data_IF_627816064868
#
_entry.id   IF_627816064868
#
_cell.length_a   1.000
_cell.length_b   1.000
_cell.length_c   1.000
_cell.angle_alpha   90.00
_cell.angle_beta   90.00
_cell.angle_gamma   90.00
#
_symmetry.space_group_name_H-M   'P 1'
#
loop_
_entity.id
_entity.type
_entity.pdbx_description
1 polymer ?
#
# COMPACT_ATOMS: atom_id res chain seq x y z
N UNK A 1 -39.50 -18.72 -38.85
CA UNK A 1 -40.25 -17.60 -37.67
C UNK A 1 -41.29 -18.08 -36.89
N UNK A 2 -41.33 -18.25 -35.48
CA UNK A 2 -40.77 -17.08 -35.08
C UNK A 2 -39.36 -17.77 -34.09
N UNK A 3 -39.41 -16.22 -33.33
CA UNK A 3 -38.35 -16.24 -32.58
C UNK A 3 -38.19 -16.45 -31.17
N UNK A 4 -37.23 -17.55 -30.93
CA UNK A 4 -37.21 -17.69 -28.78
C UNK A 4 -35.83 -17.02 -28.79
N UNK A 5 -35.69 -15.97 -28.10
CA UNK A 5 -34.66 -14.86 -26.98
C UNK A 5 -34.42 -15.74 -25.70
N UNK A 6 -33.87 -16.91 -25.52
CA UNK A 6 -33.74 -17.51 -24.31
C UNK A 6 -32.75 -16.17 -23.51
N UNK A 7 -33.35 -15.24 -22.64
CA UNK A 7 -32.54 -14.66 -22.09
C UNK A 7 -31.84 -15.56 -20.57
N UNK A 8 -31.02 -15.25 -20.59
CA UNK A 8 -29.76 -16.34 -19.46
C UNK A 8 -30.28 -15.39 -18.48
N UNK A 9 -30.91 -15.56 -17.37
CA UNK A 9 -31.34 -14.95 -15.83
C UNK A 9 -30.39 -15.35 -15.24
N UNK A 10 -29.42 -15.03 -14.65
CA UNK A 10 -28.41 -15.12 -13.43
C UNK A 10 -29.38 -15.07 -12.11
N UNK A 11 -29.26 -16.34 -11.49
CA UNK A 11 -29.71 -16.81 -10.36
C UNK A 11 -29.18 -15.64 -9.47
N UNK A 12 -29.65 -14.70 -8.49
CA UNK A 12 -29.37 -14.22 -7.31
C UNK A 12 -29.57 -14.81 -6.36
N UNK A 13 -28.47 -15.02 -5.78
CA UNK A 13 -28.27 -15.95 -4.09
C UNK A 13 -28.42 -15.24 -3.27
N UNK A 14 -29.52 -15.29 -2.49
CA UNK A 14 -29.91 -14.60 -1.20
C UNK A 14 -30.11 -14.95 -0.26
N UNK A 15 -29.53 -14.42 0.77
CA UNK A 15 -29.93 -15.01 2.16
C UNK A 15 -30.94 -15.22 2.82
N UNK A 16 -31.19 -16.19 3.80
CA UNK A 16 -32.44 -16.15 3.63
C UNK A 16 -32.85 -15.98 5.06
N UNK A 17 -32.02 -15.39 5.65
CA UNK A 17 -32.23 -14.63 6.70
C UNK A 17 -32.68 -12.88 6.85
N UNK A 18 -32.35 -12.52 5.97
CA UNK A 18 -32.06 -10.81 5.41
C UNK A 18 -32.81 -10.83 4.17
N UNK A 19 -32.89 -11.25 3.10
CA UNK A 19 -33.05 -11.14 1.89
C UNK A 19 -32.42 -10.03 1.07
N UNK A 20 -30.83 -10.12 1.36
CA UNK A 20 -30.04 -9.56 0.93
C UNK A 20 -28.93 -10.10 -0.43
N UNK A 21 -29.13 -9.63 -1.23
CA UNK A 21 -27.79 -10.54 -2.51
C UNK A 21 -26.49 -10.86 -1.75
N UNK A 22 -26.42 -12.19 -1.68
CA UNK A 22 -24.89 -12.13 -1.25
C UNK A 22 -23.78 -11.85 -2.61
N UNK A 23 -22.82 -10.57 -2.30
CA UNK A 23 -21.87 -10.30 -3.13
C UNK A 23 -20.98 -11.17 -2.63
N UNK A 24 -20.05 -11.33 -3.86
CA UNK A 24 -18.69 -12.26 -3.26
C UNK A 24 -17.55 -11.75 -3.10
N UNK A 25 -17.44 -12.02 -1.64
CA UNK A 25 -16.55 -11.35 -1.18
C UNK A 25 -14.86 -12.16 -1.46
N UNK A 26 -14.80 -12.79 -2.68
CA UNK A 26 -13.77 -13.73 -2.98
C UNK A 26 -12.40 -12.47 -3.15
N UNK A 27 -11.30 -11.92 -2.45
CA UNK A 27 -9.95 -11.60 -3.40
C UNK A 27 -9.28 -10.77 -2.43
N UNK A 28 -9.28 -11.22 -1.03
CA UNK A 28 -8.29 -10.30 0.11
C UNK A 28 -7.62 -11.10 0.91
N UNK A 29 -7.53 -12.57 1.15
CA UNK A 29 -6.60 -13.12 1.99
C UNK A 29 -5.93 -14.39 1.49
N UNK A 30 -4.54 -14.43 1.09
CA UNK A 30 -3.90 -15.54 1.04
C UNK A 30 -4.06 -16.39 1.85
N UNK A 31 -4.47 -17.52 1.45
CA UNK A 31 -4.62 -18.45 2.66
C UNK A 31 -2.85 -18.64 2.90
N UNK A 32 -2.53 -19.12 4.34
CA UNK A 32 -0.69 -19.15 4.69
C UNK A 32 -0.57 -20.03 3.85
N UNK A 33 0.86 -20.11 3.33
CA UNK A 33 1.32 -20.81 2.88
C UNK A 33 1.14 -22.64 3.58
N UNK A 34 0.55 -23.63 2.68
CA UNK A 34 0.78 -24.65 3.05
C UNK A 34 1.60 -25.60 4.02
N UNK A 35 3.11 -25.15 3.97
CA UNK A 35 3.92 -25.30 4.69
C UNK A 35 3.59 -24.39 6.46
N UNK A 36 3.43 -23.36 6.38
CA UNK A 36 2.98 -23.21 7.22
C UNK A 36 1.54 -23.86 8.28
N UNK A 37 0.28 -24.33 7.86
CA UNK A 37 -0.48 -24.79 8.22
C UNK A 37 -0.29 -26.31 8.87
N UNK A 38 0.98 -26.71 8.54
CA UNK A 38 1.13 -27.77 9.08
C UNK A 38 1.99 -27.86 9.88
N UNK A 39 3.28 -26.84 10.03
CA UNK A 39 3.95 -26.05 11.06
C UNK A 39 2.95 -25.89 12.61
N UNK A 40 1.79 -25.39 12.16
CA UNK A 40 0.63 -25.32 12.99
C UNK A 40 0.26 -26.13 13.15
N UNK A 41 -0.29 -27.47 12.81
CA UNK A 41 -0.67 -28.42 13.35
C UNK A 41 0.24 -28.86 14.33
N UNK A 42 1.56 -28.97 14.05
CA UNK A 42 2.55 -29.37 14.64
C UNK A 42 2.78 -28.78 16.27
N UNK A 43 2.58 -27.40 15.75
CA UNK A 43 2.56 -26.58 16.79
C UNK A 43 0.93 -26.92 18.16
N UNK A 44 -0.34 -26.96 17.40
CA UNK A 44 -1.23 -27.21 18.44
C UNK A 44 -0.64 -28.31 19.20
N UNK A 45 -0.29 -29.63 18.45
CA UNK A 45 -0.31 -30.73 19.66
C UNK A 45 1.01 -30.38 20.38
N UNK A 46 2.21 -29.64 20.37
CA UNK A 46 2.82 -29.24 20.77
C UNK A 46 2.93 -28.61 22.53
N UNK A 47 1.70 -27.52 21.94
CA UNK A 47 0.97 -26.67 23.60
C UNK A 47 0.29 -27.18 23.84
N UNK A 48 -0.90 -28.66 23.54
CA UNK A 48 -1.37 -29.30 24.08
C UNK A 48 -0.79 -30.65 24.81
N UNK A 49 0.57 -30.73 24.44
CA UNK A 49 1.23 -31.49 25.36
C UNK A 49 1.80 -31.33 26.45
N UNK A 50 2.08 -29.49 26.75
CA UNK A 50 2.77 -29.17 27.86
C UNK A 50 1.79 -28.89 28.47
N UNK A 51 0.89 -28.79 28.97
CA UNK A 51 -0.06 -28.48 30.13
C UNK A 51 0.00 -29.66 30.87
N UNK A 52 1.34 -29.15 32.23
CA UNK A 52 1.34 -29.55 33.38
C UNK A 52 0.02 -29.16 34.09
N UNK A 53 0.27 -29.35 35.63
CA UNK A 53 -1.48 -29.70 36.25
C UNK A 53 -2.19 -27.90 36.62
N UNK A 54 -2.80 -27.84 36.44
CA UNK A 54 -3.87 -26.42 37.04
C UNK A 54 -2.89 -26.30 38.16
N UNK A 55 -2.26 -24.79 38.23
CA UNK A 55 -1.80 -24.52 39.76
C UNK A 55 -2.94 -23.30 39.92
N UNK A 56 -2.96 -23.77 41.52
CA UNK A 56 -4.52 -23.45 42.61
C UNK A 56 -4.20 -22.00 43.32
N UNK A 57 -4.95 -21.32 42.70
CA UNK A 57 -4.78 -19.92 43.24
C UNK A 57 -4.92 -20.15 44.64
N UNK A 58 -4.03 -18.81 45.29
CA UNK A 58 -4.48 -18.39 46.84
C UNK A 58 -5.28 -17.86 47.34
N UNK A 59 -6.24 -17.43 47.94
CA UNK A 59 -7.51 -16.85 48.49
C UNK A 59 -6.82 -15.55 48.61
N UNK A 60 -7.76 -14.62 48.22
CA UNK A 60 -7.64 -13.50 48.93
C UNK A 60 -9.02 -13.19 49.98
N UNK A 61 -8.47 -12.68 51.01
CA UNK A 61 -9.81 -12.33 51.70
C UNK A 61 -11.13 -10.83 50.83
N UNK A 62 -11.80 -11.48 51.51
CA UNK A 62 -12.80 -10.38 50.99
C UNK A 62 -13.01 -9.19 52.72
N UNK A 63 -13.22 -8.30 52.82
CA UNK A 63 -14.63 -7.95 53.79
C UNK A 63 -15.84 -7.36 53.33
N UNK A 64 -16.79 -7.82 54.00
CA UNK A 64 -17.78 -8.35 53.89
C UNK A 64 -18.67 -7.15 54.01
N UNK A 65 -20.15 -6.93 53.36
CA UNK A 65 -21.00 -5.79 53.47
C UNK A 65 -22.05 -5.78 52.46
N UNK A 66 -23.29 -6.33 52.38
CA UNK A 66 -24.34 -6.54 51.37
C UNK A 66 -25.34 -5.02 51.83
N UNK A 67 -25.82 -4.86 50.50
CA UNK A 67 -27.53 -5.08 50.55
C UNK A 67 -27.71 -4.19 48.65
N UNK A 68 -28.53 -5.47 48.14
CA UNK A 68 -29.09 -5.13 46.91
C UNK A 68 -30.61 -4.29 46.75
N UNK A 69 -31.13 -3.94 45.83
CA UNK A 69 -32.05 -3.72 45.20
C UNK A 69 -32.70 -2.52 45.75
N UNK A 70 -32.76 -1.42 45.32
CA UNK A 70 -33.89 -0.30 45.51
C UNK A 70 -33.71 0.37 44.06
N UNK A 71 -35.25 0.06 43.31
CA UNK A 71 -35.09 1.00 42.16
C UNK A 71 -35.58 2.53 42.17
N UNK A 72 -35.53 3.13 41.13
CA UNK A 72 -35.99 4.63 40.91
C UNK A 72 -37.17 5.25 42.12
N UNK A 73 -37.02 6.48 42.52
CA UNK A 73 -38.07 7.27 42.24
C UNK A 73 -37.21 9.02 42.05
N UNK A 74 -38.04 9.71 41.25
CA UNK A 74 -38.27 11.18 41.16
C UNK A 74 -37.84 12.15 42.68
N UNK A 75 -37.35 12.89 42.46
CA UNK A 75 -38.00 14.35 43.15
C UNK A 75 -36.78 15.48 43.42
N UNK A 76 -36.09 16.56 42.83
CA UNK A 76 -37.21 17.51 42.33
C UNK A 76 -36.54 18.70 43.20
N UNK A 77 -35.90 19.84 43.23
CA UNK A 77 -35.62 21.36 43.23
C UNK A 77 -34.56 21.62 44.51
N UNK A 78 -34.04 22.86 43.91
CA UNK A 78 -33.19 23.83 44.93
C UNK A 78 -31.96 23.33 44.60
N UNK A 79 -31.00 24.06 44.36
CA UNK A 79 -31.16 25.46 43.72
C UNK A 79 -29.87 26.51 44.71
N UNK A 80 -28.90 26.84 43.45
CA UNK A 80 -27.54 27.77 43.63
C UNK A 80 -27.09 27.92 42.42
N UNK A 81 -27.36 29.13 41.96
CA UNK A 81 -27.16 29.65 40.40
C UNK A 81 -25.53 30.50 41.18
N UNK A 82 -24.39 30.00 40.13
CA UNK A 82 -22.62 30.94 40.32
C UNK A 82 -22.85 31.45 39.12
N UNK A 83 -22.50 32.11 38.52
CA UNK A 83 -22.41 33.65 37.39
C UNK A 83 -21.01 33.29 37.03
N UNK A 84 -20.34 33.66 35.80
CA UNK A 84 -19.22 33.69 35.73
C UNK A 84 -18.74 35.27 36.17
N UNK A 85 -17.22 35.51 37.03
CA UNK A 85 -16.91 36.66 37.24
C UNK A 85 -15.81 37.24 35.68
N UNK A 86 -16.65 37.89 35.55
CA UNK A 86 -16.07 39.20 34.44
C UNK A 86 -15.10 39.99 35.27
N UNK A 87 -13.29 39.93 34.87
CA UNK A 87 -12.52 40.90 35.42
C UNK A 87 -12.06 41.70 34.24
N UNK A 88 -12.85 43.30 34.76
CA UNK A 88 -12.98 44.31 33.69
C UNK A 88 -11.01 44.85 34.57
N UNK A 89 -10.02 45.16 33.98
CA UNK A 89 -8.91 46.04 34.28
C UNK A 89 -8.75 46.98 33.35
N UNK A 90 -8.98 48.47 33.48
CA UNK A 90 -8.91 49.97 32.43
C UNK A 90 -7.25 49.96 33.04
N UNK A 91 -6.54 50.18 31.98
CA UNK A 91 -5.18 50.50 32.45
C UNK A 91 -4.54 51.48 31.14
N UNK A 92 -5.02 52.89 31.32
CA UNK A 92 -3.91 54.39 30.36
C UNK A 92 -3.38 53.88 29.24
N UNK A 93 -3.92 54.50 28.40
CA UNK A 93 -3.61 55.23 26.92
C UNK A 93 -2.21 55.89 27.36
N UNK A 94 -1.17 54.91 26.49
CA UNK A 94 0.42 55.64 26.04
C UNK A 94 0.33 55.69 24.55
N UNK A 95 0.14 56.74 24.13
CA UNK A 95 0.24 56.50 22.21
C UNK A 95 2.05 56.27 22.23
N UNK A 96 1.90 55.32 21.46
CA UNK A 96 3.02 54.89 20.37
C UNK A 96 2.95 54.78 19.19
N UNK A 97 3.47 55.79 18.44
CA UNK A 97 3.61 55.98 17.11
C UNK A 97 4.25 54.14 16.73
N UNK A 98 3.15 53.62 15.64
CA UNK A 98 3.73 52.59 14.73
C UNK A 98 4.14 53.14 13.97
N UNK A 99 5.81 52.98 13.67
CA UNK A 99 5.99 52.84 12.66
C UNK A 99 6.08 51.78 12.07
N UNK A 100 5.51 52.08 10.44
CA UNK A 100 5.28 50.89 9.76
C UNK A 100 6.81 50.98 9.18
N UNK A 101 6.89 49.99 9.89
CA UNK A 101 8.60 49.21 9.17
C UNK A 101 7.95 49.07 7.29
N UNK A 102 8.64 49.77 6.65
CA UNK A 102 8.20 49.40 5.31
C UNK A 102 9.70 48.22 5.14
N UNK A 103 8.82 47.08 5.26
CA UNK A 103 9.57 46.05 4.72
C UNK A 103 10.03 46.45 3.25
N UNK A 104 11.07 46.64 2.62
CA UNK A 104 12.25 47.16 1.52
C UNK A 104 12.19 45.25 1.15
N UNK A 105 11.10 44.74 0.27
CA UNK A 105 11.24 43.30 0.03
C UNK A 105 11.84 43.88 -1.75
N UNK A 106 13.32 43.91 -1.27
CA UNK A 106 13.84 44.05 -2.69
C UNK A 106 13.68 42.54 -3.23
N UNK A 107 12.65 42.57 -4.44
CA UNK A 107 12.06 41.13 -4.66
C UNK A 107 12.18 41.66 -6.20
N UNK A 108 13.26 41.50 -6.82
CA UNK A 108 14.15 41.36 -7.87
C UNK A 108 13.46 39.44 -8.06
N UNK A 109 12.08 38.86 -7.67
CA UNK A 109 12.09 37.58 -7.90
C UNK A 109 12.38 37.44 -9.44
N UNK A 110 13.47 36.34 -9.13
CA UNK A 110 13.95 35.42 -10.39
C UNK A 110 12.66 35.23 -11.60
N UNK A 111 12.64 35.89 -12.54
CA UNK A 111 11.38 35.04 -12.88
C UNK A 111 11.40 33.72 -13.24
N UNK A 112 10.52 32.90 -13.22
CA UNK A 112 10.45 31.46 -12.89
C UNK A 112 9.35 31.06 -13.92
N UNK A 113 9.75 30.07 -15.21
CA UNK A 113 8.58 29.43 -15.53
C UNK A 113 7.88 28.12 -15.11
N UNK A 114 7.05 28.04 -14.76
CA UNK A 114 6.13 26.79 -14.39
C UNK A 114 5.74 26.15 -15.62
N UNK A 115 5.93 24.83 -15.06
CA UNK A 115 5.51 23.65 -16.37
C UNK A 115 4.63 22.70 -15.50
N UNK A 116 3.57 22.08 -16.22
CA UNK A 116 2.68 21.33 -15.70
C UNK A 116 2.91 20.24 -17.05
N UNK A 117 2.90 18.93 -17.10
CA UNK A 117 2.48 17.98 -17.86
C UNK A 117 1.21 17.12 -17.47
N UNK A 118 0.48 16.86 -18.17
CA UNK A 118 -0.42 16.09 -18.18
C UNK A 118 0.11 14.97 -19.28
N UNK A 119 0.34 13.73 -19.17
CA UNK A 119 0.84 12.90 -19.36
C UNK A 119 0.03 12.09 -20.61
N UNK A 120 -0.24 11.84 -21.03
CA UNK A 120 -0.92 10.68 -22.57
C UNK A 120 0.25 9.68 -23.14
N UNK A 121 -0.92 9.19 -23.62
CA UNK A 121 0.13 7.87 -24.79
C UNK A 121 0.54 8.65 -25.99
N UNK A 122 -0.22 9.15 -26.58
CA UNK A 122 0.32 9.79 -28.02
C UNK A 122 0.35 11.01 -27.56
N UNK A 123 0.09 11.71 -26.77
CA UNK A 123 0.49 13.57 -26.49
C UNK A 123 0.47 13.90 -25.10
N UNK A 124 1.26 14.76 -24.91
CA UNK A 124 1.75 15.36 -23.41
C UNK A 124 0.99 16.84 -23.88
N UNK A 125 -0.31 17.07 -22.74
CA UNK A 125 -0.28 18.46 -22.91
C UNK A 125 0.19 19.09 -21.61
N UNK A 126 0.96 20.59 -22.08
CA UNK A 126 1.98 21.16 -20.98
C UNK A 126 1.50 22.16 -21.08
N UNK A 127 1.08 22.70 -19.69
CA UNK A 127 0.59 24.17 -18.87
C UNK A 127 1.43 24.67 -18.39
N UNK A 128 1.95 25.81 -18.46
CA UNK A 128 2.46 26.83 -19.10
C UNK A 128 2.31 28.10 -17.87
N UNK A 129 2.85 28.61 -17.05
CA UNK A 129 3.03 29.78 -16.22
C UNK A 129 3.32 29.95 -15.22
N UNK A 130 3.85 31.50 -15.37
CA UNK A 130 5.07 32.22 -13.96
C UNK A 130 4.22 32.87 -13.14
N UNK A 131 3.13 33.14 -12.83
CA UNK A 131 2.58 33.17 -11.89
C UNK A 131 1.02 32.25 -11.55
N UNK A 132 0.76 32.27 -10.15
CA UNK A 132 -0.86 31.72 -10.31
C UNK A 132 -2.19 32.47 -11.07
N UNK A 133 -2.14 32.50 -12.15
CA UNK A 133 -2.81 33.24 -13.36
C UNK A 133 -3.63 32.36 -13.75
N UNK A 134 -5.64 32.86 -13.89
CA UNK A 134 -6.61 31.58 -14.12
C UNK A 134 -6.32 31.06 -15.55
N UNK A 135 -5.47 31.82 -16.29
CA UNK A 135 -5.13 31.07 -18.18
C UNK A 135 -3.76 31.13 -18.40
N UNK A 136 -3.18 29.61 -18.10
CA UNK A 136 -2.24 29.24 -18.31
C UNK A 136 -2.18 28.76 -20.00
N UNK A 137 -0.76 29.10 -20.35
CA UNK A 137 -0.76 28.98 -22.05
C UNK A 137 -0.69 27.24 -21.62
N UNK A 138 -1.52 26.32 -23.11
CA UNK A 138 -1.25 25.32 -23.32
C UNK A 138 -0.98 25.14 -24.29
N UNK A 139 -0.10 23.93 -24.55
CA UNK A 139 0.47 23.36 -25.76
C UNK A 139 0.08 21.78 -25.57
N UNK A 140 0.45 20.92 -26.75
CA UNK A 140 0.29 19.94 -27.10
C UNK A 140 1.43 19.46 -27.71
N UNK A 141 2.16 18.36 -27.25
CA UNK A 141 3.29 17.74 -27.87
C UNK A 141 3.41 16.29 -27.38
N UNK A 142 3.51 15.25 -29.23
CA UNK A 142 3.46 14.21 -28.69
C UNK A 142 4.68 13.50 -27.65
N UNK A 143 3.82 12.19 -27.26
CA UNK A 143 4.63 11.61 -26.41
C UNK A 143 6.62 11.73 -26.33
N UNK A 144 6.96 11.57 -25.77
CA UNK A 144 8.74 11.88 -25.59
C UNK A 144 9.22 12.04 -26.27
N UNK A 145 8.54 12.95 -27.12
CA UNK A 145 9.43 14.33 -28.09
C UNK A 145 9.86 15.22 -27.08
N UNK A 146 11.21 14.81 -26.65
CA UNK A 146 12.14 16.24 -25.84
C UNK A 146 11.98 17.32 -26.90
N UNK A 147 12.58 16.94 -28.28
CA UNK A 147 12.80 18.23 -29.30
C UNK A 147 11.78 19.51 -29.09
N UNK A 148 10.66 18.89 -29.32
CA UNK A 148 9.33 19.61 -29.57
C UNK A 148 8.88 20.27 -27.86
N UNK A 149 9.60 19.95 -27.06
CA UNK A 149 9.08 20.22 -25.90
C UNK A 149 10.12 20.99 -25.27
N UNK A 150 11.59 20.65 -25.41
CA UNK A 150 12.35 22.44 -25.46
C UNK A 150 12.30 23.13 -26.77
N UNK A 151 11.34 23.05 -27.37
CA UNK A 151 10.96 24.61 -28.27
C UNK A 151 10.08 24.37 -27.67
N UNK A 152 9.01 24.63 -27.46
CA UNK A 152 8.09 25.31 -26.72
C UNK A 152 8.31 26.00 -25.22
N UNK A 153 9.01 25.07 -24.10
CA UNK A 153 9.91 25.94 -23.75
C UNK A 153 10.39 27.46 -23.89
N UNK A 154 11.37 27.15 -24.75
CA UNK A 154 11.71 28.26 -25.60
C UNK A 154 10.99 29.42 -26.25
N UNK A 155 9.95 28.77 -27.17
CA UNK A 155 8.65 29.54 -27.13
C UNK A 155 8.08 30.10 -26.23
N UNK A 156 7.63 29.59 -25.39
CA UNK A 156 7.27 30.21 -24.12
C UNK A 156 7.64 31.72 -23.34
N UNK A 157 8.91 31.04 -23.00
CA UNK A 157 10.37 31.91 -22.09
C UNK A 157 9.90 33.08 -23.00
N UNK A 158 9.90 33.21 -24.59
CA UNK A 158 10.53 34.54 -25.49
C UNK A 158 8.75 34.78 -25.24
N UNK A 159 7.68 34.22 -25.31
CA UNK A 159 6.70 35.20 -25.27
C UNK A 159 6.32 35.70 -23.76
N UNK A 160 6.38 34.79 -22.39
CA UNK A 160 6.27 36.05 -21.44
C UNK A 160 7.57 36.45 -21.20
N UNK A 161 8.38 37.09 -21.73
CA UNK A 161 9.55 38.03 -21.95
C UNK A 161 10.55 37.43 -20.13
N UNK A 162 10.72 36.34 -20.84
CA UNK A 162 11.41 35.55 -19.84
C UNK A 162 12.79 35.89 -20.63
N UNK A 163 14.09 35.91 -19.49
CA UNK A 163 15.45 35.76 -20.17
C UNK A 163 15.45 33.96 -20.71
N UNK A 164 16.36 33.65 -21.57
CA UNK A 164 16.48 32.16 -21.79
C UNK A 164 17.24 31.52 -21.29
N UNK A 165 18.02 31.78 -20.03
CA UNK A 165 18.53 31.36 -18.85
C UNK A 165 17.37 31.17 -17.71
N UNK A 166 15.91 31.58 -17.57
CA UNK A 166 15.07 31.60 -16.76
C UNK A 166 15.17 30.25 -16.13
N UNK A 167 15.18 29.85 -14.77
CA UNK A 167 14.71 29.00 -14.28
C UNK A 167 13.44 27.87 -14.59
N UNK A 168 13.31 26.75 -15.05
CA UNK A 168 12.33 26.31 -14.85
C UNK A 168 11.91 25.50 -13.63
N UNK A 169 10.80 24.90 -13.24
CA UNK A 169 10.26 24.48 -12.08
C UNK A 169 9.20 23.87 -12.89
N UNK A 170 9.02 22.45 -12.75
CA UNK A 170 7.79 21.38 -13.43
C UNK A 170 7.17 20.34 -12.56
N UNK A 171 6.56 20.19 -13.03
CA UNK A 171 5.33 18.88 -12.57
C UNK A 171 4.85 17.67 -13.18
N UNK A 172 4.65 16.38 -12.89
CA UNK A 172 3.92 15.81 -13.56
C UNK A 172 3.40 14.51 -12.40
N UNK A 173 2.64 14.36 -12.64
CA UNK A 173 1.55 13.14 -11.75
C UNK A 173 2.43 11.76 -11.85
N UNK A 174 3.26 10.87 -10.54
CA UNK A 174 3.65 9.70 -10.80
C UNK A 174 2.55 8.76 -11.48
N UNK A 175 3.12 7.65 -12.32
CA UNK A 175 2.65 6.98 -13.18
C UNK A 175 3.07 6.12 -14.16
N UNK A 176 2.50 5.93 -15.47
CA UNK A 176 3.02 4.66 -16.30
C UNK A 176 4.56 5.06 -16.53
N UNK A 177 5.02 6.48 -17.36
CA UNK A 177 6.33 6.71 -17.35
C UNK A 177 7.23 6.23 -16.24
N UNK A 178 7.38 5.92 -15.04
CA UNK A 178 7.95 5.93 -14.36
C UNK A 178 8.90 7.14 -14.05
N UNK A 179 10.08 7.41 -13.64
CA UNK A 179 11.08 8.01 -13.67
C UNK A 179 12.00 8.88 -14.21
N UNK A 180 11.93 7.88 -15.15
CA UNK A 180 13.29 8.45 -16.78
C UNK A 180 12.70 10.11 -17.13
N UNK A 181 11.43 10.76 -17.03
CA UNK A 181 11.11 12.07 -17.06
C UNK A 181 11.81 13.31 -16.58
N UNK A 182 11.92 12.77 -15.23
CA UNK A 182 12.22 13.14 -14.42
C UNK A 182 13.82 13.43 -14.12
N UNK A 183 14.49 12.04 -14.50
CA UNK A 183 15.90 12.60 -14.79
C UNK A 183 16.31 12.87 -16.06
N UNK A 184 15.77 12.86 -16.78
CA UNK A 184 16.33 13.68 -18.29
C UNK A 184 15.69 15.12 -17.70
N UNK A 185 14.83 15.56 -17.41
CA UNK A 185 14.80 16.89 -17.08
C UNK A 185 15.57 17.52 -15.97
N UNK A 186 15.95 17.37 -15.10
CA UNK A 186 17.22 17.34 -13.96
C UNK A 186 18.41 17.57 -14.45
N UNK A 187 18.80 16.46 -15.22
CA UNK A 187 19.91 16.38 -15.91
C UNK A 187 19.75 18.06 -17.12
N UNK A 188 18.45 18.34 -17.67
CA UNK A 188 18.33 19.58 -18.26
C UNK A 188 18.48 20.54 -17.05
N UNK A 189 18.95 20.62 -15.95
CA UNK A 189 18.96 22.03 -14.96
C UNK A 189 17.51 22.08 -14.63
N UNK A 190 16.43 21.57 -14.50
CA UNK A 190 14.98 21.71 -14.15
C UNK A 190 14.74 21.30 -13.13
N UNK A 191 14.14 21.65 -12.38
CA UNK A 191 13.14 21.32 -10.91
C UNK A 191 12.47 20.37 -11.25
N UNK A 192 12.19 19.27 -11.40
CA UNK A 192 11.37 18.73 -11.52
C UNK A 192 10.74 18.06 -10.02
N UNK A 193 9.45 18.07 -10.31
CA UNK A 193 8.68 17.53 -9.06
C UNK A 193 7.60 16.15 -9.63
N UNK A 194 7.84 15.40 -9.20
CA UNK A 194 6.78 14.09 -9.31
C UNK A 194 6.34 13.93 -8.44
N UNK A 195 4.73 14.31 -8.72
CA UNK A 195 3.52 14.07 -7.41
C UNK A 195 2.56 13.00 -7.52
N UNK A 196 2.45 12.51 -5.96
CA UNK A 196 1.61 11.26 -5.84
C UNK A 196 0.31 11.37 -6.16
N UNK A 197 -0.28 11.07 -7.31
CA UNK A 197 -1.36 11.04 -7.44
C UNK A 197 -2.70 10.91 -6.19
N UNK A 198 -2.42 10.07 -5.61
CA UNK A 198 -3.14 9.96 -4.53
C UNK A 198 -3.33 10.70 -3.24
N UNK A 199 -2.46 11.90 -3.28
CA UNK A 199 -2.29 13.07 -2.45
C UNK A 199 -3.16 13.86 -2.92
N UNK A 200 -3.33 14.39 -4.07
CA UNK A 200 -4.04 15.77 -4.88
C UNK A 200 -5.75 15.16 -4.26
N UNK A 201 -6.34 16.49 -3.88
CA UNK A 201 -7.38 16.63 -3.62
C UNK A 201 -8.00 16.41 -4.38
N UNK A 202 -9.53 15.89 -4.45
CA UNK A 202 -10.30 15.67 -5.69
C UNK A 202 -11.67 16.19 -5.78
N UNK A 203 -12.29 16.93 -6.26
CA UNK A 203 -13.57 17.35 -6.11
C UNK A 203 -14.69 16.27 -5.90
N UNK A 204 -15.34 16.19 -4.87
CA UNK A 204 -16.70 14.86 -4.74
C UNK A 204 -17.75 15.55 -5.22
N UNK A 205 -18.22 16.50 -6.27
CA UNK A 205 -19.16 16.34 -7.12
C UNK A 205 -19.52 15.61 -8.00
N UNK A 206 -20.49 15.20 -8.63
CA UNK A 206 -20.96 13.87 -9.41
C UNK A 206 -20.20 14.08 -10.51
N UNK A 207 -20.53 15.04 -11.28
CA UNK A 207 -20.52 15.74 -12.43
C UNK A 207 -19.29 16.97 -12.46
N UNK A 208 -18.34 16.62 -13.80
CA UNK A 208 -17.32 17.77 -14.20
C UNK A 208 -16.84 17.74 -15.34
N UNK A 209 -16.35 18.64 -15.93
CA UNK A 209 -15.98 18.65 -17.18
C UNK A 209 -14.50 18.17 -16.98
N UNK A 210 -13.97 16.92 -17.33
CA UNK A 210 -12.30 16.14 -17.10
C UNK A 210 -12.15 16.80 -18.61
N UNK A 211 -11.06 17.09 -18.92
CA UNK A 211 -10.28 17.56 -20.03
C UNK A 211 -9.02 17.47 -19.52
N UNK A 212 -7.75 16.80 -20.43
CA UNK A 212 -6.15 17.36 -20.07
C UNK A 212 -5.61 18.46 -19.83
N UNK A 213 -6.63 19.38 -20.76
CA UNK A 213 -5.98 20.75 -20.57
C UNK A 213 -6.36 21.46 -18.85
N UNK A 214 -7.74 20.97 -19.01
CA UNK A 214 -8.35 21.54 -17.17
C UNK A 214 -7.40 20.94 -16.28
N UNK A 215 -6.99 19.38 -16.41
CA UNK A 215 -6.10 19.03 -15.57
C UNK A 215 -4.53 19.45 -15.36
N UNK A 216 -4.10 19.53 -16.45
CA UNK A 216 -2.87 20.23 -16.86
C UNK A 216 -2.87 21.75 -16.13
N UNK A 217 -3.97 22.98 -16.08
CA UNK A 217 -4.02 23.72 -15.97
C UNK A 217 -3.88 23.38 -14.58
N UNK A 218 -4.92 22.82 -14.07
CA UNK A 218 -5.17 22.45 -12.00
C UNK A 218 -3.70 22.57 -11.58
N UNK A 219 -2.99 21.40 -12.40
CA UNK A 219 -1.73 21.41 -12.25
C UNK A 219 -0.42 22.01 -11.90
N UNK A 220 -0.14 22.87 -12.93
CA UNK A 220 0.35 24.05 -12.68
C UNK A 220 0.27 24.91 -12.01
N UNK A 221 -1.20 25.41 -11.50
CA UNK A 221 -1.86 26.25 -10.14
C UNK A 221 -0.94 25.72 -8.86
N UNK A 222 -1.49 24.43 -9.07
CA UNK A 222 -0.99 23.51 -7.45
C UNK A 222 0.62 23.99 -7.34
N UNK A 223 1.39 23.42 -8.38
CA UNK A 223 3.06 23.76 -8.37
C UNK A 223 3.36 25.02 -7.99
N UNK A 224 2.80 25.61 -8.36
CA UNK A 224 2.89 27.70 -8.29
C UNK A 224 2.49 27.69 -6.85
N UNK A 225 1.51 27.15 -6.14
CA UNK A 225 0.87 27.11 -4.77
C UNK A 225 2.29 26.21 -4.03
N UNK A 226 2.35 25.28 -4.62
CA UNK A 226 3.79 24.46 -3.42
C UNK A 226 5.32 25.08 -3.31
N UNK A 227 5.32 25.66 -4.31
CA UNK A 227 6.44 26.53 -4.95
C UNK A 227 7.11 28.05 -4.16
N UNK A 228 5.56 28.48 -3.90
CA UNK A 228 5.36 29.50 -3.02
C UNK A 228 5.14 29.45 -1.46
N UNK A 229 5.19 27.62 -1.08
CA UNK A 229 4.98 27.52 0.49
C UNK A 229 3.71 26.67 0.90
N UNK A 230 3.04 26.81 0.40
CA UNK A 230 2.02 25.68 0.51
C UNK A 230 1.97 24.28 0.39
N UNK A 231 3.05 23.71 1.00
CA UNK A 231 3.93 22.48 1.14
C UNK A 231 2.77 20.98 1.38
N UNK A 232 1.54 21.14 1.69
CA UNK A 232 0.29 20.54 2.13
C UNK A 232 -0.34 20.35 0.85
N UNK A 233 -0.42 21.27 -0.43
CA UNK A 233 -1.38 20.78 -1.67
C UNK A 233 -1.36 19.21 -1.92
N UNK A 234 0.18 18.81 -1.88
CA UNK A 234 0.12 17.38 -2.72
C UNK A 234 1.45 17.11 -1.85
N UNK A 235 1.89 16.04 -1.94
CA UNK A 235 3.19 14.75 -1.62
C UNK A 235 4.18 14.60 -2.68
N UNK A 236 5.10 15.23 -2.61
CA UNK A 236 6.12 14.39 -4.22
C UNK A 236 6.78 13.49 -3.73
N UNK A 237 7.41 12.19 -4.73
CA UNK A 237 7.77 11.25 -5.00
C UNK A 237 9.17 11.53 -4.84
N UNK A 238 9.98 10.73 -3.36
CA UNK A 238 11.19 11.06 -4.01
C UNK A 238 11.62 9.55 -4.81
N UNK A 239 12.28 9.93 -5.71
CA UNK A 239 12.76 9.17 -7.28
C UNK A 239 13.56 8.43 -6.90
N UNK A 240 13.89 7.30 -6.81
CA UNK A 240 14.72 6.45 -6.36
C UNK A 240 16.20 6.70 -7.84
N UNK A 241 17.69 6.54 -7.55
CA UNK A 241 18.53 6.22 -8.20
C UNK A 241 18.24 5.30 -8.98
N UNK A 242 19.29 5.41 -10.29
CA UNK A 242 19.04 4.52 -11.19
C UNK A 242 19.17 2.99 -11.33
N UNK A 243 20.48 2.89 -10.01
CA UNK A 243 20.82 1.80 -9.46
C UNK A 243 19.72 0.92 -8.31
N UNK A 244 19.46 1.97 -7.55
CA UNK A 244 18.31 1.62 -6.64
C UNK A 244 16.85 0.94 -6.84
N UNK A 245 16.98 1.77 -8.46
CA UNK A 245 15.43 1.52 -9.24
C UNK A 245 15.69 0.04 -9.74
N UNK A 246 16.86 -0.53 -9.98
CA UNK A 246 17.76 -1.81 -10.76
C UNK A 246 17.88 -2.59 -9.50
N UNK A 247 18.19 -2.58 -8.39
CA UNK A 247 18.12 -3.34 -7.53
C UNK A 247 16.82 -4.19 -7.41
N UNK A 248 15.72 -3.38 -7.81
CA UNK A 248 14.10 -3.91 -7.44
C UNK A 248 13.58 -4.83 -8.33
N UNK A 249 14.26 -4.76 -9.20
CA UNK A 249 14.13 -6.06 -10.38
C UNK A 249 13.74 -7.48 -9.89
N UNK A 250 15.09 -7.49 -9.48
CA UNK A 250 14.63 -9.26 -9.00
C UNK A 250 14.18 -10.01 -8.32
N UNK A 251 13.57 -9.33 -7.26
CA UNK A 251 12.46 -9.69 -6.19
C UNK A 251 11.00 -9.43 -6.71
N UNK A 252 10.57 -7.96 -7.68
CA UNK A 252 9.59 -8.01 -8.31
C UNK A 252 9.37 -9.11 -9.95
N UNK A 253 10.44 -9.51 -10.28
CA UNK A 253 10.49 -10.79 -11.29
C UNK A 253 9.98 -11.51 -10.73
N UNK A 254 10.48 -12.10 -9.53
CA UNK A 254 10.53 -13.39 -8.53
C UNK A 254 8.90 -13.16 -8.26
N UNK A 255 8.50 -12.44 -7.77
CA UNK A 255 6.80 -12.10 -6.98
C UNK A 255 6.07 -12.72 -8.46
N UNK A 256 6.61 -12.02 -9.96
CA UNK A 256 5.66 -12.41 -11.18
C UNK A 256 5.74 -13.68 -11.56
N UNK A 257 7.01 -14.17 -11.40
CA UNK A 257 6.77 -15.71 -11.85
C UNK A 257 6.64 -16.58 -10.85
N UNK A 258 6.30 -16.30 -9.47
CA UNK A 258 5.73 -17.29 -8.47
C UNK A 258 4.36 -16.95 -8.58
N UNK A 259 3.39 -16.06 -8.81
CA UNK A 259 2.54 -16.09 -8.88
C UNK A 259 2.00 -16.27 -10.54
N UNK A 260 2.58 -16.61 -11.58
CA UNK A 260 2.48 -17.73 -12.97
C UNK A 260 2.32 -19.11 -12.87
N UNK A 261 3.18 -19.09 -11.68
CA UNK A 261 3.55 -21.02 -11.37
C UNK A 261 2.46 -20.83 -10.54
N UNK A 262 2.07 -20.57 -9.17
CA UNK A 262 0.45 -20.38 -9.10
C UNK A 262 -0.61 -20.59 -9.43
N UNK A 263 -1.01 -19.42 -10.93
CA UNK A 263 -1.93 -19.48 -11.75
C UNK A 263 -1.81 -20.95 -12.06
N UNK A 264 -1.04 -21.36 -12.40
CA UNK A 264 -0.75 -22.77 -13.75
C UNK A 264 -1.00 -24.16 -12.21
N UNK A 265 -0.74 -23.96 -11.20
CA UNK A 265 -0.79 -24.84 -10.44
C UNK A 265 -2.39 -24.85 -10.06
N UNK A 266 -3.10 -24.12 -9.90
CA UNK A 266 -4.28 -23.75 -9.53
C UNK A 266 -5.45 -24.32 -10.76
N UNK A 267 -4.83 -23.91 -11.92
CA UNK A 267 -5.57 -24.49 -13.10
C UNK A 267 -5.65 -25.64 -13.23
N UNK A 268 -4.43 -26.32 -13.05
CA UNK A 268 -4.36 -27.86 -13.12
C UNK A 268 -5.29 -28.32 -12.03
N UNK A 269 -5.29 -27.84 -10.64
CA UNK A 269 -5.92 -28.61 -9.58
C UNK A 269 -7.90 -27.90 -10.03
N UNK A 270 -7.82 -27.27 -10.70
CA UNK A 270 -9.58 -26.70 -10.84
C UNK A 270 -9.95 -27.74 -11.87
N UNK A 271 -8.98 -28.12 -12.74
CA UNK A 271 -9.39 -29.18 -13.86
C UNK A 271 -9.49 -30.88 -13.43
N UNK A 272 -8.57 -30.93 -12.15
CA UNK A 272 -8.57 -32.53 -11.77
C UNK A 272 -10.00 -32.55 -10.44
N UNK A 273 -10.21 -31.43 -9.69
CA UNK A 273 -11.48 -31.05 -8.85
C UNK A 273 -12.66 -31.08 -9.86
N UNK A 274 -12.67 -30.52 -11.01
CA UNK A 274 -14.12 -30.93 -11.86
C UNK A 274 -13.98 -32.51 -12.13
N UNK A 275 -13.29 -33.42 -12.03
CA UNK A 275 -13.44 -34.90 -12.10
C UNK A 275 -13.30 -35.42 -11.14
N UNK A 276 -13.43 -34.82 -9.93
CA UNK A 276 -13.24 -35.86 -8.56
C UNK A 276 -11.75 -36.00 -8.37
N UNK A 277 -10.78 -35.84 -9.14
CA UNK A 277 -9.63 -35.81 -9.14
C UNK A 277 -8.71 -34.91 -7.99
N UNK A 278 -7.61 -35.51 -7.79
CA UNK A 278 -6.89 -34.30 -6.99
C UNK A 278 -4.96 -35.07 -7.03
N UNK A 279 -4.03 -34.58 -7.41
CA UNK A 279 -2.59 -35.23 -7.49
C UNK A 279 -1.73 -33.58 -7.42
N UNK A 280 -0.33 -34.23 -6.76
CA UNK A 280 0.85 -33.36 -6.46
C UNK A 280 1.29 -32.80 -8.09
N UNK A 281 1.08 -31.21 -7.87
CA UNK A 281 1.74 -30.85 -9.13
C UNK A 281 3.65 -30.44 -9.06
N UNK A 282 3.58 -31.77 -9.27
CA UNK A 282 5.63 -31.45 -9.26
C UNK A 282 6.26 -32.43 -10.64
N UNK A 283 7.47 -32.58 -10.28
CA UNK A 283 8.19 -33.61 -11.61
C UNK A 283 7.21 -34.84 -11.87
N UNK A 284 6.91 -35.55 -11.20
CA UNK A 284 5.99 -37.01 -11.47
C UNK A 284 4.93 -36.50 -11.70
N UNK A 285 4.36 -35.25 -11.68
CA UNK A 285 2.70 -35.05 -12.46
C UNK A 285 2.48 -35.68 -13.49
N UNK A 286 3.33 -35.71 -14.20
CA UNK A 286 2.79 -36.46 -15.94
C UNK A 286 2.61 -38.26 -15.69
N UNK A 287 3.21 -38.68 -14.82
CA UNK A 287 3.60 -40.24 -14.29
C UNK A 287 1.66 -40.49 -13.56
N UNK A 288 1.92 -39.52 -12.61
CA UNK A 288 0.46 -39.82 -11.62
C UNK A 288 -0.75 -39.36 -12.19
N UNK A 289 -0.62 -38.58 -13.34
CA UNK A 289 -1.77 -38.45 -14.72
C UNK A 289 -2.20 -39.81 -15.05
N UNK A 290 -1.45 -40.47 -15.34
CA UNK A 290 -1.45 -41.57 -15.75
C UNK A 290 -2.04 -42.84 -14.95
N UNK A 291 -2.10 -42.28 -13.77
CA UNK A 291 -2.38 -43.17 -12.66
C UNK A 291 -4.16 -42.90 -12.39
N UNK A 292 -4.22 -41.91 -12.74
CA UNK A 292 -5.27 -40.80 -11.90
C UNK A 292 -6.62 -42.13 -12.93
N UNK A 293 -7.66 -42.28 -12.14
CA UNK A 293 -8.91 -42.74 -12.43
C UNK A 293 -10.25 -41.90 -11.78
N UNK A 294 -10.91 -41.35 -12.80
CA UNK A 294 -12.40 -41.07 -12.61
C UNK A 294 -13.01 -42.06 -11.49
N UNK A 295 -14.30 -41.18 -11.03
CA UNK A 295 -15.48 -41.90 -10.26
C UNK A 295 -15.85 -43.51 -10.49
N UNK A 296 -16.01 -43.17 -11.93
CA UNK A 296 -16.43 -44.88 -12.75
C UNK A 296 -15.59 -45.57 -13.20
N UNK A 297 -14.53 -45.52 -12.38
CA UNK A 297 -13.06 -46.44 -12.89
C UNK A 297 -12.25 -46.02 -14.24
N UNK A 298 -12.69 -45.10 -15.06
CA UNK A 298 -12.55 -44.58 -16.38
C UNK A 298 -10.97 -43.96 -16.08
N UNK A 299 -9.80 -44.39 -17.26
CA UNK A 299 -8.89 -42.97 -16.91
C UNK A 299 -9.47 -41.66 -17.37
N UNK A 300 -8.06 -40.88 -16.79
CA UNK A 300 -8.98 -39.02 -17.75
C UNK A 300 -8.91 -39.08 -18.88
N UNK A 301 -9.80 -38.46 -19.41
CA UNK A 301 -9.87 -38.22 -21.27
C UNK A 301 -8.75 -37.75 -21.65
N UNK A 302 -7.97 -38.58 -23.03
CA UNK A 302 -7.13 -38.13 -23.57
C UNK A 302 -7.16 -36.19 -23.59
N UNK A 303 -8.04 -35.59 -24.20
CA UNK A 303 -8.17 -34.24 -24.17
C UNK A 303 -8.06 -33.48 -23.07
N UNK A 304 -8.53 -33.76 -21.47
CA UNK A 304 -8.21 -33.51 -20.47
C UNK A 304 -6.56 -33.56 -20.09
N UNK A 305 -6.12 -34.77 -20.46
CA UNK A 305 -5.03 -35.15 -20.19
C UNK A 305 -3.87 -34.53 -20.96
N UNK A 306 -4.00 -34.13 -21.88
CA UNK A 306 -3.01 -33.20 -23.06
C UNK A 306 -3.18 -31.96 -22.67
N UNK A 307 -4.32 -30.93 -22.02
CA UNK A 307 -4.78 -29.97 -21.90
C UNK A 307 -3.92 -29.70 -20.50
N UNK A 308 -4.18 -31.02 -19.10
CA UNK A 308 -3.74 -30.60 -18.48
C UNK A 308 -1.75 -30.60 -18.01
N UNK A 309 -1.14 -31.41 -19.35
CA UNK A 309 0.26 -31.22 -19.51
C UNK A 309 0.59 -30.08 -20.76
N UNK A 310 0.06 -29.64 -21.12
CA UNK A 310 0.30 -27.88 -21.41
C UNK A 310 0.06 -27.00 -20.23
N UNK A 311 -0.57 -27.39 -19.68
CA UNK A 311 -0.23 -26.45 -18.55
C UNK A 311 0.79 -27.25 -17.39
N UNK A 312 0.94 -28.01 -17.29
CA UNK A 312 2.31 -28.69 -16.35
C UNK A 312 3.75 -27.90 -17.34
N UNK A 313 3.75 -28.02 -18.17
CA UNK A 313 5.04 -27.22 -19.46
C UNK A 313 4.66 -25.84 -19.01
N UNK A 314 3.59 -24.92 -18.68
CA UNK A 314 3.98 -23.57 -18.37
C UNK A 314 3.83 -23.49 -16.79
N UNK A 315 3.73 -24.21 -15.76
CA UNK A 315 4.06 -24.98 -14.21
C UNK A 315 5.69 -25.49 -14.80
N UNK A 316 6.34 -26.03 -15.16
CA UNK A 316 7.70 -26.19 -15.39
C UNK A 316 8.84 -25.17 -15.25
N UNK A 317 7.97 -24.35 -16.84
CA UNK A 317 8.86 -23.15 -17.02
C UNK A 317 9.14 -21.90 -16.16
N UNK A 318 7.76 -21.45 -15.60
CA UNK A 318 7.66 -20.59 -14.24
C UNK A 318 8.61 -21.03 -13.52
N UNK A 319 8.84 -22.40 -12.60
CA UNK A 319 9.29 -23.41 -11.72
C UNK A 319 10.95 -23.38 -11.85
N UNK A 320 11.14 -23.02 -12.82
CA UNK A 320 12.65 -23.32 -13.13
C UNK A 320 13.17 -21.46 -13.11
N UNK A 321 12.60 -20.64 -13.94
CA UNK A 321 12.12 -19.32 -13.45
C UNK A 321 12.92 -18.78 -12.31
N UNK A 322 11.75 -19.24 -10.99
CA UNK A 322 11.67 -19.43 -10.11
C UNK A 322 12.97 -19.48 -8.59
N UNK A 323 13.14 -21.12 -9.67
CA UNK A 323 14.55 -21.04 -9.09
C UNK A 323 15.73 -20.30 -9.29
N UNK A 324 16.03 -20.14 -10.40
CA UNK A 324 17.10 -19.20 -11.26
C UNK A 324 17.21 -18.18 -10.60
N UNK A 325 16.63 -17.41 -10.30
CA UNK A 325 16.31 -16.39 -9.72
C UNK A 325 16.50 -16.66 -7.99
N UNK A 326 15.85 -17.24 -7.20
CA UNK A 326 16.18 -17.47 -6.14
C UNK A 326 17.55 -17.77 -5.69
N UNK A 327 18.15 -18.49 -6.73
CA UNK A 327 19.71 -18.92 -7.25
C UNK A 327 20.40 -18.06 -7.09
N UNK A 328 19.81 -16.75 -8.28
CA UNK A 328 20.63 -15.67 -8.13
C UNK A 328 20.78 -14.87 -7.08
N UNK A 329 19.87 -14.72 -6.34
CA UNK A 329 19.13 -13.70 -5.12
C UNK A 329 20.67 -14.45 -3.62
N UNK A 330 20.86 -15.89 -4.30
CA UNK A 330 21.54 -16.37 -3.22
C UNK A 330 22.28 -16.24 -2.99
N UNK A 331 22.98 -16.02 -4.08
CA UNK A 331 24.57 -16.26 -4.79
C UNK A 331 25.36 -14.61 -4.87
N UNK A 332 24.22 -13.57 -4.90
CA UNK A 332 24.31 -12.15 -4.38
C UNK A 332 24.55 -12.37 -2.96
N UNK A 333 23.69 -12.57 -2.50
CA UNK A 333 23.83 -12.42 -0.76
C UNK A 333 24.97 -13.05 -0.39
N UNK A 334 25.74 -14.16 -1.06
CA UNK A 334 27.18 -15.19 -0.32
C UNK A 334 27.89 -14.08 -0.86
N UNK A 335 28.40 -13.53 -2.44
CA UNK A 335 29.51 -13.25 -2.77
C UNK A 335 29.34 -11.61 -2.95
N UNK A 336 28.60 -10.93 -2.70
CA UNK A 336 28.14 -8.95 -3.01
C UNK A 336 28.89 -8.44 -2.21
N UNK A 337 29.65 -7.41 -2.22
CA UNK A 337 30.30 -6.44 -1.30
C UNK A 337 29.88 -5.00 -1.06
N UNK A 338 28.59 -4.95 -1.54
CA UNK A 338 27.79 -3.75 -1.57
C UNK A 338 27.03 -3.97 -0.09
N UNK A 339 26.78 -2.58 0.38
CA UNK A 339 26.43 -2.02 1.60
C UNK A 339 24.93 -2.70 1.62
N UNK A 340 24.01 -2.39 1.04
CA UNK A 340 22.80 -2.80 0.65
C UNK A 340 22.70 -4.48 1.34
N UNK A 341 23.50 -5.03 0.44
CA UNK A 341 23.79 -6.44 0.81
C UNK A 341 24.65 -7.15 2.52
N UNK A 342 25.02 -5.96 2.96
CA UNK A 342 26.06 -6.10 4.20
C UNK A 342 24.11 -6.14 5.22
N UNK A 343 23.58 -4.87 4.62
CA UNK A 343 22.24 -4.70 5.43
C UNK A 343 21.51 -5.88 5.50
N UNK A 344 21.56 -6.90 4.26
CA UNK A 344 20.28 -7.96 4.07
C UNK A 344 21.40 -8.89 5.11
N UNK A 345 22.58 -9.11 4.99
CA UNK A 345 23.62 -10.09 6.19
C UNK A 345 22.83 -9.74 7.40
N UNK A 346 22.71 -8.69 8.09
CA UNK A 346 22.72 -8.52 9.02
C UNK A 346 21.02 -8.72 9.19
N UNK A 347 20.09 -8.32 8.70
CA UNK A 347 18.44 -8.60 8.83
C UNK A 347 18.32 -10.24 8.80
N UNK A 348 19.26 -11.34 8.35
CA UNK A 348 18.79 -12.45 8.06
C UNK A 348 19.65 -12.94 9.68
N UNK A 349 20.42 -12.24 10.11
CA UNK A 349 21.01 -12.77 11.54
C UNK A 349 19.67 -13.19 13.01
N UNK A 350 18.39 -11.92 12.71
CA UNK A 350 17.57 -11.90 13.13
C UNK A 350 16.17 -13.72 13.07
N UNK A 351 15.82 -14.11 14.03
CA UNK A 351 15.41 -15.17 13.68
C UNK A 351 13.74 -14.51 13.43
N UNK A 352 13.15 -15.60 12.52
CA UNK A 352 12.08 -15.12 11.81
C UNK A 352 12.17 -14.07 10.62
N UNK A 353 13.64 -13.48 10.10
CA UNK A 353 13.50 -13.09 8.62
C UNK A 353 14.35 -13.84 7.62
N UNK A 354 13.85 -14.28 6.51
CA UNK A 354 14.41 -14.64 5.75
C UNK A 354 15.23 -14.00 4.70
N UNK A 355 15.53 -14.65 3.46
CA UNK A 355 16.41 -13.75 2.30
C UNK A 355 15.04 -13.28 1.55
N UNK A 356 14.27 -13.88 1.41
CA UNK A 356 13.11 -13.32 0.79
C UNK A 356 12.42 -11.74 1.45
N UNK A 357 12.08 -12.21 2.54
CA UNK A 357 12.14 -10.73 3.43
C UNK A 357 13.07 -9.58 3.55
N UNK A 358 14.29 -10.21 4.17
CA UNK A 358 15.34 -9.01 4.30
C UNK A 358 15.95 -8.48 2.98
N UNK A 359 15.95 -9.17 1.74
CA UNK A 359 16.39 -8.28 0.43
C UNK A 359 14.92 -7.45 -0.08
N UNK A 360 13.60 -7.84 0.28
CA UNK A 360 12.68 -6.64 -0.02
C UNK A 360 12.52 -5.75 0.93
N UNK A 361 12.93 -5.83 2.21
CA UNK A 361 12.84 -4.56 2.59
C UNK A 361 14.07 -3.63 2.53
N UNK A 362 15.44 -4.34 2.44
CA UNK A 362 16.29 -3.44 1.98
C UNK A 362 16.26 -2.73 0.53
N UNK A 363 15.82 -3.64 -0.89
CA UNK A 363 15.26 -3.03 -1.76
C UNK A 363 14.42 -1.92 -2.02
N UNK A 364 13.77 -2.12 -1.36
CA UNK A 364 12.53 -0.91 -1.69
C UNK A 364 12.35 0.27 -0.71
N UNK A 365 12.94 -0.51 0.43
CA UNK A 365 13.19 0.83 1.87
C UNK A 365 14.44 0.97 2.16
N UNK A 366 15.26 0.27 2.89
CA UNK A 366 16.58 0.52 3.77
C UNK A 366 17.86 0.63 2.62
N UNK A 367 17.90 0.48 1.66
CA UNK A 367 18.65 0.87 0.17
C UNK A 367 18.99 2.35 0.42
N UNK A 368 17.80 3.01 0.14
CA UNK A 368 17.57 4.56 -0.37
C UNK A 368 16.56 5.41 0.12
N UNK A 369 15.51 5.10 1.43
CA UNK A 369 14.90 5.84 1.98
C UNK A 369 15.59 6.29 3.01
N UNK A 370 15.10 7.38 3.75
CA UNK A 370 15.91 7.88 5.10
C UNK A 370 14.05 8.08 5.57
N UNK A 371 14.79 6.78 6.58
CA UNK A 371 13.24 6.42 7.41
C UNK A 371 14.34 7.36 8.91
N UNK A 372 13.03 8.07 9.64
CA UNK A 372 13.37 8.70 10.47
C UNK A 372 12.94 8.01 12.07
N UNK A 373 11.47 7.32 11.99
CA UNK A 373 10.70 6.80 12.76
C UNK A 373 9.88 5.59 12.17
N UNK A 374 9.22 4.83 12.91
CA UNK A 374 8.62 3.82 12.87
C UNK A 374 7.02 4.57 12.28
N UNK A 375 6.88 5.50 12.58
CA UNK A 375 5.49 5.92 11.92
C UNK A 375 5.65 6.03 10.39
N UNK A 376 6.80 6.54 9.93
CA UNK A 376 7.33 6.57 8.37
C UNK A 376 6.87 5.26 7.96
N UNK A 377 7.62 4.23 8.71
CA UNK A 377 7.61 2.75 7.92
C UNK A 377 6.10 2.42 8.28
N UNK A 378 5.41 2.70 8.97
CA UNK A 378 4.15 2.22 8.83
C UNK A 378 3.39 2.66 7.96
N UNK A 379 3.44 4.05 7.92
CA UNK A 379 2.44 4.77 5.97
C UNK A 379 3.27 4.08 5.12
N UNK A 380 4.90 3.47 4.66
CA UNK A 380 5.26 3.07 3.53
C UNK A 380 4.17 1.94 3.36
N UNK A 381 4.32 0.98 4.20
CA UNK A 381 3.92 -0.08 4.45
C UNK A 381 2.18 -0.18 4.31
N UNK A 382 1.61 1.08 4.80
CA UNK A 382 -0.07 1.09 4.53
C UNK A 382 -0.68 0.65 5.70
N UNK A 383 0.28 0.48 7.04
CA UNK A 383 0.18 0.10 8.20
C UNK A 383 -0.69 0.83 9.19
N UNK A 384 -0.81 1.79 8.74
CA UNK A 384 -1.28 3.45 9.24
C UNK A 384 -2.67 2.76 10.39
N UNK A 385 -2.74 3.22 11.20
CA UNK A 385 -4.99 3.23 11.26
C UNK A 385 -5.38 4.59 10.82
N UNK A 386 -6.58 3.99 10.63
CA UNK A 386 -7.58 4.93 9.63
C UNK A 386 -8.91 5.40 10.96
N UNK A 387 -8.56 6.51 12.21
CA UNK A 387 -9.26 6.69 12.92
C UNK A 387 -10.38 7.52 12.61
N UNK A 388 -11.62 7.22 12.69
CA UNK A 388 -12.88 7.77 12.07
C UNK A 388 -13.45 8.88 13.37
N UNK A 389 -13.42 9.55 13.61
CA UNK A 389 -14.02 10.56 15.34
C UNK A 389 -14.97 11.63 14.79
N UNK A 390 -15.74 11.89 15.39
CA UNK A 390 -16.25 13.01 15.21
C UNK A 390 -16.70 13.34 17.02
N UNK A 391 -17.16 14.79 16.93
CA UNK A 391 -17.77 14.94 18.63
C UNK A 391 -18.13 13.96 19.53
N UNK A 392 -19.12 13.23 18.38
CA UNK A 392 -20.16 11.64 19.38
C UNK A 392 -19.94 10.59 18.99
N UNK A 393 -18.80 10.28 17.96
CA UNK A 393 -18.29 9.01 17.37
C UNK A 393 -16.72 8.67 17.29
N UNK A 394 -16.61 7.70 17.97
CA UNK A 394 -15.14 7.28 17.83
C UNK A 394 -15.34 5.38 16.63
N UNK A 395 -14.50 5.41 15.83
CA UNK A 395 -14.53 4.17 15.32
C UNK A 395 -13.31 4.14 14.63
N UNK A 396 -12.67 2.94 14.71
CA UNK A 396 -11.37 2.43 13.86
C UNK A 396 -12.06 2.07 12.48
N UNK A 397 -11.21 2.06 11.18
CA UNK A 397 -11.92 2.05 9.69
C UNK A 397 -10.89 0.95 9.64
N UNK A 398 -9.95 0.55 10.21
CA UNK A 398 -8.93 -0.77 10.15
C UNK A 398 -7.43 0.18 9.51
N UNK A 399 -6.48 -0.51 8.70
CA UNK A 399 -5.35 0.00 8.07
C UNK A 399 -5.65 0.73 6.81
N UNK A 400 -4.73 1.53 6.73
CA UNK A 400 -5.09 2.85 5.39
C UNK A 400 -4.67 1.98 3.87
N UNK A 401 -3.88 0.83 4.33
CA UNK A 401 -3.32 0.10 2.72
C UNK A 401 -3.38 1.15 1.88
N UNK A 402 -2.91 2.63 1.85
CA UNK A 402 -1.75 3.46 1.51
C UNK A 402 -0.65 2.94 1.46
N UNK A 403 0.01 2.22 0.51
CA UNK A 403 1.36 2.59 0.69
C UNK A 403 1.71 0.95 -0.06
N UNK A 404 2.89 0.75 -0.30
CA UNK A 404 3.53 -0.64 -1.07
C UNK A 404 2.95 -1.86 -0.46
N UNK A 405 2.53 -2.56 -1.15
CA UNK A 405 1.54 -3.41 -1.02
C UNK A 405 2.53 -4.84 -0.94
N UNK A 406 3.70 -4.72 -1.17
CA UNK A 406 4.45 -6.20 -1.19
C UNK A 406 4.86 -5.98 -0.25
N UNK A 407 5.58 -4.82 0.99
CA UNK A 407 6.03 -4.49 2.10
C UNK A 407 4.91 -4.92 3.03
N UNK A 408 3.70 -4.39 2.63
CA UNK A 408 2.76 -4.60 3.70
C UNK A 408 2.38 -5.84 3.98
N UNK A 409 2.06 -6.72 2.75
CA UNK A 409 2.19 -8.33 3.02
C UNK A 409 3.03 -8.97 3.41
N UNK A 410 4.68 -8.56 2.85
CA UNK A 410 6.00 -9.00 3.92
C UNK A 410 5.95 -8.93 5.37
N UNK A 411 5.30 -7.92 5.92
CA UNK A 411 4.98 -7.18 7.07
C UNK A 411 4.45 -8.21 7.90
N UNK A 412 3.50 -8.65 7.28
CA UNK A 412 2.20 -9.97 7.85
C UNK A 412 2.88 -10.73 7.94
N UNK A 413 3.55 -11.74 6.77
CA UNK A 413 4.19 -12.57 6.60
C UNK A 413 5.26 -12.69 7.97
N UNK A 414 6.14 -11.53 8.03
CA UNK A 414 7.14 -11.33 9.06
C UNK A 414 6.67 -11.78 10.13
N UNK A 415 5.51 -11.33 10.21
CA UNK A 415 4.77 -11.18 12.07
C UNK A 415 4.48 -12.35 12.12
N UNK A 416 4.07 -13.61 11.43
CA UNK A 416 3.35 -14.22 11.77
C UNK A 416 4.97 -15.51 11.97
N UNK A 417 6.25 -15.34 10.86
CA UNK A 417 7.23 -15.69 11.48
C UNK A 417 7.52 -15.68 12.93
N UNK A 418 7.60 -14.01 13.38
CA UNK A 418 8.07 -14.18 14.86
C UNK A 418 6.87 -14.72 16.11
N UNK A 419 5.33 -14.67 15.40
CA UNK A 419 5.04 -15.27 16.34
C UNK A 419 5.40 -16.82 16.94
N UNK A 420 5.54 -16.90 15.71
CA UNK A 420 6.33 -19.06 15.22
C UNK A 420 7.89 -19.07 15.86
N UNK A 421 8.48 -18.25 15.86
CA UNK A 421 10.02 -18.83 16.30
C UNK A 421 10.41 -17.41 17.48
N UNK A 422 9.53 -16.98 17.76
CA UNK A 422 9.43 -15.81 19.46
C UNK A 422 9.10 -16.15 20.13
N UNK A 423 8.30 -17.50 20.56
CA UNK A 423 7.33 -18.21 21.34
C UNK A 423 7.22 -16.67 22.85
N UNK A 424 8.44 -16.76 23.06
CA UNK A 424 8.96 -15.83 24.05
C UNK A 424 8.88 -14.23 24.17
N UNK A 425 8.78 -14.05 23.82
CA UNK A 425 8.66 -12.49 23.13
C UNK A 425 7.44 -11.85 23.61
N UNK A 426 7.66 -10.59 24.53
CA UNK A 426 6.86 -9.67 25.27
C UNK A 426 5.80 -9.23 23.91
N UNK A 427 6.19 -9.10 22.86
CA UNK A 427 5.06 -9.05 21.49
C UNK A 427 4.31 -10.52 21.31
N UNK A 428 4.54 -11.68 21.36
CA UNK A 428 4.32 -12.68 21.23
C UNK A 428 3.57 -13.12 22.16
N UNK A 429 3.56 -13.11 23.38
CA UNK A 429 2.99 -12.96 24.68
C UNK A 429 1.72 -11.70 24.87
N UNK A 430 2.06 -10.92 24.34
CA UNK A 430 0.53 -9.64 24.10
C UNK A 430 0.17 -10.18 23.17
N UNK A 431 0.47 -10.40 22.02
CA UNK A 431 -0.66 -11.22 20.47
C UNK A 431 -1.22 -12.44 21.38
N UNK A 432 -0.81 -13.09 21.87
CA UNK A 432 -1.58 -14.62 22.41
C UNK A 432 -2.23 -13.92 23.51
N UNK A 433 -2.46 -13.59 24.63
CA UNK A 433 -3.29 -12.41 25.36
C UNK A 433 -4.25 -11.96 24.92
N UNK A 434 -4.12 -11.47 24.08
CA UNK A 434 -5.10 -10.18 23.13
C UNK A 434 -6.03 -10.64 22.12
N UNK A 435 -5.39 -11.58 21.79
CA UNK A 435 -6.21 -12.26 20.31
C UNK A 435 -5.83 -13.47 20.13
N UNK A 436 -5.28 -14.54 21.08
CA UNK A 436 -4.90 -15.95 21.02
C UNK A 436 -6.39 -16.57 20.70
N UNK A 437 -7.60 -15.88 21.09
CA UNK A 437 -8.75 -17.01 21.17
C UNK A 437 -9.60 -16.22 19.59
N UNK A 438 -10.15 -18.02 19.04
CA UNK A 438 -10.99 -17.37 17.90
C UNK A 438 -9.91 -17.24 16.22
N UNK A 439 -10.59 -17.63 15.53
CA UNK A 439 -9.54 -17.46 14.00
C UNK A 439 -9.25 -16.22 13.29
N UNK A 440 -10.86 -15.07 13.75
CA UNK A 440 -10.93 -14.02 13.12
C UNK A 440 -10.13 -12.66 13.59
N UNK A 441 -9.72 -12.95 15.43
CA UNK A 441 -9.09 -12.32 16.28
C UNK A 441 -7.81 -12.42 15.88
N UNK A 442 -6.99 -13.81 15.83
CA UNK A 442 -5.77 -14.17 15.01
C UNK A 442 -5.26 -13.17 14.06
N UNK A 443 -6.43 -13.03 12.91
CA UNK A 443 -6.34 -12.29 11.64
C UNK A 443 -6.14 -10.94 12.17
N UNK A 444 -7.04 -10.62 12.93
CA UNK A 444 -7.03 -8.53 13.57
C UNK A 444 -5.71 -8.81 13.80
N UNK A 445 -5.21 -9.26 15.33
CA UNK A 445 -3.87 -9.58 15.79
C UNK A 445 -2.60 -9.64 14.98
N UNK A 446 -2.28 -10.28 14.13
CA UNK A 446 -1.59 -10.52 13.42
C UNK A 446 -1.07 -8.99 12.48
N UNK A 447 -2.14 -8.10 12.45
CA UNK A 447 -1.88 -7.10 11.16
C UNK A 447 -1.40 -6.16 12.28
N UNK A 448 -1.66 -6.09 13.74
CA UNK A 448 -1.41 -5.34 14.85
C UNK A 448 0.17 -5.33 15.38
N UNK A 449 0.51 -6.50 15.33
CA UNK A 449 1.90 -7.25 15.40
C UNK A 449 2.79 -7.03 14.74
N UNK A 450 2.58 -6.54 12.98
CA UNK A 450 3.45 -6.64 12.22
C UNK A 450 3.34 -4.77 12.15
N UNK A 451 2.56 -4.27 12.63
CA UNK A 451 2.91 -2.89 12.88
C UNK A 451 4.03 -2.36 14.16
N UNK A 452 3.65 -3.36 15.32
CA UNK A 452 4.39 -3.01 16.42
C UNK A 452 6.14 -3.74 15.83
N UNK A 453 6.11 -4.66 15.56
CA UNK A 453 7.06 -5.11 14.39
C UNK A 453 7.88 -4.14 13.60
#
# INVERSE_FOLDING_TARGET
MPDGAGGYRRRVVVCPHCGEPMRAMGLLFRAPPKRAVKAWRELEQLVMSTSGPPFQEPRLRQPEGACPGCGNHSDAMEGASKKPLLVSSIVAKQGRLTMTAAHTQSTARTRVLYLAFELGWENWKLAFATEAADNPRIRSVKDRNLAALRHEIAATKAKFHLPADAPVVCCYEAGRDGHWLHRCLSAEGFRCHEVDSSSIEVDRRQRRAKTDTLDAAKLVSMLIRFENGEKRVWRTVRVPSEADEARRHLHRELEDWLDQRRQHNNRIKGLLAGQGLDATVDKDFPKQLDALRCWDGRPVSEELKERLLRQFEGWQFADRQVKDLENQRARSIRTGTDSCLDTVRQLLRLKGIGAASAWLFVMEVFAWRDITNRRQMGSIAGLTPTPYTSSTTSREQGISKAGNRRLRAMAVEIAWMWVLHQPQSELTKWFLRRFGTGSRLRKIGIVAVARKL
#
